data_IF_054648819307
#
_entry.id   IF_054648819307
#
_cell.length_a   1.000
_cell.length_b   1.000
_cell.length_c   1.000
_cell.angle_alpha   90.00
_cell.angle_beta   90.00
_cell.angle_gamma   90.00
#
_symmetry.space_group_name_H-M   'P 1'
#
loop_
_entity.id
_entity.type
_entity.pdbx_description
1 polymer ?
#
# COMPACT_ATOMS: atom_id res chain seq x y z
N UNK A 1 -48.53 8.67 -15.29
CA UNK A 1 -47.59 8.76 -16.65
C UNK A 1 -46.54 10.06 -16.15
N UNK A 2 -45.65 10.00 -15.37
CA UNK A 2 -44.86 11.15 -14.84
C UNK A 2 -43.41 9.96 -14.59
N UNK A 3 -43.24 8.51 -14.48
CA UNK A 3 -42.32 8.15 -14.13
C UNK A 3 -41.09 7.46 -15.53
N UNK A 4 -41.41 7.20 -16.71
CA UNK A 4 -40.64 7.38 -17.58
C UNK A 4 -39.70 8.07 -17.79
N UNK A 5 -39.84 9.84 -17.90
CA UNK A 5 -38.74 10.77 -18.21
C UNK A 5 -37.89 10.27 -16.55
N UNK A 6 -37.89 9.78 -15.30
CA UNK A 6 -37.09 9.81 -14.57
C UNK A 6 -36.23 8.61 -14.43
N UNK A 7 -36.82 7.31 -14.78
CA UNK A 7 -36.46 6.10 -15.24
C UNK A 7 -34.99 6.38 -16.41
N UNK A 8 -35.42 7.17 -17.37
CA UNK A 8 -33.92 7.16 -18.50
C UNK A 8 -33.27 8.30 -17.76
N UNK A 9 -33.30 9.24 -16.93
CA UNK A 9 -32.61 10.10 -16.24
C UNK A 9 -31.38 9.35 -15.60
N UNK A 10 -31.89 8.31 -14.37
CA UNK A 10 -31.51 7.33 -13.71
C UNK A 10 -30.75 6.73 -14.59
N UNK A 11 -31.06 5.93 -15.50
CA UNK A 11 -30.51 5.41 -16.42
C UNK A 11 -29.33 5.56 -17.09
N UNK A 12 -29.53 7.21 -17.32
CA UNK A 12 -28.37 7.80 -18.18
C UNK A 12 -27.36 7.99 -16.96
N UNK A 13 -27.58 8.39 -15.65
CA UNK A 13 -26.78 8.47 -14.91
C UNK A 13 -25.82 7.07 -14.19
N UNK A 14 -26.73 6.08 -14.73
CA UNK A 14 -26.24 4.69 -14.10
C UNK A 14 -25.11 4.26 -15.31
N UNK A 15 -25.52 4.97 -16.35
CA UNK A 15 -24.17 4.58 -17.79
C UNK A 15 -23.22 5.16 -17.15
N UNK A 16 -23.60 6.48 -17.08
CA UNK A 16 -22.46 7.26 -17.40
C UNK A 16 -21.21 8.02 -16.09
N UNK A 17 -22.25 7.26 -15.28
CA UNK A 17 -21.28 7.78 -13.79
C UNK A 17 -20.47 6.83 -13.87
N UNK A 18 -20.13 5.52 -14.02
CA UNK A 18 -18.85 4.72 -14.19
C UNK A 18 -18.25 5.19 -15.28
N UNK A 19 -18.60 5.50 -16.55
CA UNK A 19 -17.39 5.80 -17.69
C UNK A 19 -16.95 7.19 -17.13
N UNK A 20 -17.41 8.12 -17.04
CA UNK A 20 -17.36 9.36 -15.96
C UNK A 20 -16.05 9.06 -14.84
N UNK A 21 -16.32 8.55 -14.43
CA UNK A 21 -15.07 7.77 -13.14
C UNK A 21 -13.90 7.33 -14.09
N UNK A 22 -14.05 6.04 -14.36
CA UNK A 22 -12.73 5.22 -15.58
C UNK A 22 -12.64 6.26 -16.32
N UNK A 23 -12.97 7.22 -17.25
CA UNK A 23 -12.45 8.57 -17.88
C UNK A 23 -11.78 9.27 -17.10
N UNK A 24 -12.15 9.66 -16.22
CA UNK A 24 -10.91 10.55 -15.42
C UNK A 24 -9.78 9.72 -14.13
N UNK A 25 -9.97 9.02 -13.74
CA UNK A 25 -9.07 8.25 -13.19
C UNK A 25 -8.25 7.77 -14.59
N UNK A 26 -8.85 7.14 -15.38
CA UNK A 26 -7.58 7.01 -16.34
C UNK A 26 -6.81 7.45 -17.18
N UNK A 27 -6.97 9.00 -17.10
CA UNK A 27 -6.00 10.08 -17.34
C UNK A 27 -4.52 10.13 -16.77
N UNK A 28 -3.37 9.78 -17.20
CA UNK A 28 -2.08 9.14 -17.17
C UNK A 28 -2.27 10.95 -15.99
N UNK A 29 -2.12 11.74 -16.58
CA UNK A 29 -2.03 12.83 -15.23
C UNK A 29 -2.95 12.99 -13.88
N UNK A 30 -4.25 11.86 -13.96
CA UNK A 30 -4.59 12.02 -12.64
C UNK A 30 -3.76 10.96 -11.68
N UNK A 31 -3.14 9.97 -12.55
CA UNK A 31 -2.60 9.20 -11.70
C UNK A 31 -1.04 9.99 -11.34
N UNK A 32 -0.15 10.46 -11.87
CA UNK A 32 0.47 11.76 -11.15
C UNK A 32 0.56 12.66 -10.33
N UNK A 33 -0.26 13.20 -10.18
CA UNK A 33 -1.17 14.32 -9.22
C UNK A 33 -1.64 13.70 -7.97
N UNK A 34 -2.05 11.91 -8.20
CA UNK A 34 -3.34 11.95 -7.01
C UNK A 34 -2.60 10.37 -6.36
N UNK A 35 -2.20 9.55 -7.54
CA UNK A 35 -1.48 8.13 -6.84
C UNK A 35 -0.58 7.80 -6.63
N UNK A 36 0.58 8.69 -7.70
CA UNK A 36 2.23 8.51 -7.05
C UNK A 36 2.58 8.94 -6.12
N UNK A 37 2.06 10.30 -5.53
CA UNK A 37 2.25 10.67 -3.89
C UNK A 37 1.92 9.76 -2.86
N UNK A 38 0.93 9.16 -3.33
CA UNK A 38 0.16 8.28 -2.11
C UNK A 38 1.24 6.95 -1.95
N UNK A 39 1.94 6.51 -3.19
CA UNK A 39 2.80 5.31 -3.64
C UNK A 39 3.90 5.70 -2.43
N UNK A 40 4.42 7.27 -2.44
CA UNK A 40 5.71 7.11 -1.71
C UNK A 40 5.30 7.44 -0.46
N UNK A 41 4.25 7.69 0.36
CA UNK A 41 3.65 8.31 1.84
C UNK A 41 3.63 6.50 2.02
N UNK A 42 2.50 5.98 1.32
CA UNK A 42 2.07 4.65 1.91
C UNK A 42 3.34 3.60 2.33
N UNK A 43 4.54 3.49 1.29
CA UNK A 43 5.40 2.10 1.50
C UNK A 43 6.39 2.63 1.93
N UNK A 44 6.73 4.24 2.58
CA UNK A 44 7.79 4.82 3.06
C UNK A 44 8.86 4.15 1.89
N UNK A 45 9.04 4.82 0.88
CA UNK A 45 10.46 4.28 -0.15
C UNK A 45 11.46 4.76 0.30
N UNK A 46 11.73 6.11 0.84
CA UNK A 46 12.87 6.81 1.50
C UNK A 46 13.32 6.04 2.93
N UNK A 47 12.41 5.47 3.54
CA UNK A 47 12.99 4.35 4.60
C UNK A 47 14.05 3.72 4.07
N UNK A 48 14.80 3.43 4.76
CA UNK A 48 15.74 1.86 4.60
C UNK A 48 14.72 1.14 4.92
N UNK A 49 13.87 0.04 4.25
CA UNK A 49 13.05 -1.19 4.81
C UNK A 49 14.25 -2.07 5.77
N UNK A 50 13.79 -2.50 6.38
CA UNK A 50 15.18 -3.40 7.06
C UNK A 50 15.54 -4.63 5.74
N UNK A 51 17.05 -4.03 5.18
CA UNK A 51 17.71 -4.57 4.64
C UNK A 51 18.64 -6.33 5.07
N UNK A 52 17.81 -7.26 4.18
CA UNK A 52 18.70 -8.92 5.37
C UNK A 52 20.30 -8.42 4.97
N UNK A 53 20.90 -8.73 5.55
CA UNK A 53 22.49 -9.20 5.42
C UNK A 53 22.38 -10.31 4.21
N UNK A 54 23.59 -9.63 3.02
CA UNK A 54 23.74 -10.05 2.20
C UNK A 54 24.92 -11.01 1.78
N UNK A 55 25.91 -10.54 2.50
CA UNK A 55 27.37 -11.34 2.85
C UNK A 55 26.88 -12.40 3.87
N UNK A 56 28.10 -13.59 3.59
CA UNK A 56 28.30 -14.69 4.34
C UNK A 56 28.56 -14.30 5.38
N UNK A 57 29.69 -12.93 5.89
CA UNK A 57 29.65 -12.44 6.88
C UNK A 57 28.72 -11.90 8.28
N UNK A 58 28.10 -11.13 7.79
CA UNK A 58 27.36 -10.48 7.89
C UNK A 58 26.07 -11.47 8.98
N UNK A 59 25.81 -12.46 7.70
CA UNK A 59 24.58 -13.56 8.05
C UNK A 59 25.31 -14.60 9.54
N UNK A 60 26.58 -14.47 9.59
CA UNK A 60 26.69 -14.67 10.70
C UNK A 60 26.64 -14.01 12.11
N UNK A 61 26.90 -12.85 11.99
CA UNK A 61 26.82 -11.72 12.94
C UNK A 61 25.53 -11.46 12.98
N UNK A 62 24.68 -11.41 12.48
CA UNK A 62 23.28 -11.16 12.77
C UNK A 62 22.42 -12.58 13.08
N UNK A 63 22.99 -13.41 13.29
CA UNK A 63 22.54 -15.11 13.83
C UNK A 63 22.92 -14.40 15.27
N UNK A 64 24.09 -14.26 15.53
CA UNK A 64 24.92 -14.39 16.62
C UNK A 64 24.31 -13.30 17.20
N UNK A 65 23.96 -12.14 16.92
CA UNK A 65 22.65 -11.28 17.59
C UNK A 65 21.20 -11.53 17.99
N UNK A 66 20.86 -12.72 16.78
CA UNK A 66 19.03 -12.94 17.42
C UNK A 66 19.49 -14.05 18.54
N UNK A 67 20.65 -15.40 18.67
CA UNK A 67 20.41 -15.56 19.50
C UNK A 67 20.56 -15.15 20.79
N UNK A 68 21.83 -14.19 20.58
CA UNK A 68 21.76 -13.52 22.02
C UNK A 68 20.43 -12.66 22.79
N UNK A 69 19.58 -12.03 21.55
CA UNK A 69 18.65 -11.32 21.85
C UNK A 69 17.48 -12.36 22.26
N UNK A 70 17.17 -13.65 21.58
CA UNK A 70 16.80 -14.89 23.09
C UNK A 70 17.19 -15.32 23.95
N UNK A 71 18.02 -15.55 24.47
CA UNK A 71 18.88 -15.52 25.51
C UNK A 71 18.58 -14.39 26.68
N UNK A 72 18.49 -13.33 26.56
CA UNK A 72 17.91 -11.86 27.04
C UNK A 72 16.43 -12.45 27.59
N UNK A 73 15.58 -12.77 26.20
CA UNK A 73 14.25 -13.00 26.79
C UNK A 73 14.07 -14.41 27.55
N UNK A 74 15.10 -15.14 27.46
CA UNK A 74 14.84 -16.53 28.33
C UNK A 74 15.35 -16.08 29.89
N UNK A 75 15.96 -15.44 29.62
CA UNK A 75 16.66 -15.18 31.31
C UNK A 75 15.70 -14.15 31.79
N UNK A 76 15.04 -12.86 31.11
CA UNK A 76 14.02 -11.97 31.50
C UNK A 76 12.57 -12.53 31.70
N UNK A 77 12.20 -13.93 31.56
CA UNK A 77 11.40 -14.56 31.92
C UNK A 77 11.11 -15.56 32.74
N UNK A 78 12.68 -16.26 33.52
CA UNK A 78 12.93 -16.66 34.46
C UNK A 78 13.65 -15.96 35.56
N UNK A 79 13.47 -14.43 35.54
CA UNK A 79 13.52 -13.65 36.88
C UNK A 79 11.58 -13.39 37.15
#
# INVERSE_FOLDING_TARGET
MGTTRLEVFKFGIYVFAPIYVMYFTGIPSYFEKEVVPLRTKLFRLNDPTYQPPQATEDIHAHMDKLRERKAAKDAAKHE
#
